data_IF_147006876137
#
_entry.id   IF_147006876137
#
_cell.length_a   1.000
_cell.length_b   1.000
_cell.length_c   1.000
_cell.angle_alpha   90.00
_cell.angle_beta   90.00
_cell.angle_gamma   90.00
#
_symmetry.space_group_name_H-M   'P 1'
#
loop_
_entity.id
_entity.type
_entity.pdbx_description
1 polymer ?
#
# COMPACT_ATOMS: atom_id res chain seq x y z
N UNK A 1 41.51 10.70 -3.35
CA UNK A 1 40.33 11.40 -3.87
C UNK A 1 39.68 10.95 -5.18
N UNK A 2 39.50 9.79 -5.31
CA UNK A 2 39.14 9.85 -6.65
C UNK A 2 37.96 8.46 -6.98
N UNK A 3 37.67 7.85 -5.85
CA UNK A 3 36.77 6.63 -5.25
C UNK A 3 35.52 6.82 -5.27
N UNK A 4 35.21 8.27 -5.08
CA UNK A 4 33.87 8.40 -4.39
C UNK A 4 32.75 8.95 -5.48
N UNK A 5 32.90 8.34 -7.31
CA UNK A 5 31.84 9.31 -8.10
C UNK A 5 31.11 8.46 -9.01
N UNK A 6 31.08 6.90 -8.73
CA UNK A 6 30.70 5.69 -9.64
C UNK A 6 29.59 4.99 -9.05
N UNK A 7 28.32 5.61 -8.25
CA UNK A 7 27.36 4.36 -8.56
C UNK A 7 26.41 4.77 -9.43
N UNK A 8 26.55 4.44 -10.34
CA UNK A 8 25.89 4.60 -11.20
C UNK A 8 24.61 3.70 -11.49
N UNK A 9 23.46 4.18 -11.46
CA UNK A 9 22.48 3.14 -11.34
C UNK A 9 22.48 2.33 -12.06
N UNK A 10 22.89 1.10 -11.85
CA UNK A 10 22.50 -0.60 -12.63
C UNK A 10 21.36 -0.51 -13.30
N UNK A 11 21.07 -0.49 -14.68
CA UNK A 11 19.55 -0.79 -14.80
C UNK A 11 19.25 -2.32 -14.90
N UNK A 12 20.10 -3.37 -13.76
CA UNK A 12 19.63 -4.56 -13.99
C UNK A 12 18.63 -4.54 -13.15
N UNK A 13 18.22 -3.76 -12.23
CA UNK A 13 16.60 -3.65 -11.53
C UNK A 13 15.64 -3.68 -12.16
N UNK A 14 15.36 -3.40 -13.84
CA UNK A 14 14.37 -3.61 -14.82
C UNK A 14 14.11 -4.54 -15.13
N UNK A 15 15.25 -5.51 -15.27
CA UNK A 15 14.78 -7.39 -15.38
C UNK A 15 13.85 -8.02 -14.61
N UNK A 16 14.48 -7.45 -13.12
CA UNK A 16 13.82 -8.15 -12.20
C UNK A 16 12.32 -7.17 -12.17
N UNK A 17 12.22 -6.37 -12.26
CA UNK A 17 11.28 -5.49 -12.44
C UNK A 17 10.04 -5.63 -13.31
N UNK A 18 10.61 -6.30 -14.42
CA UNK A 18 10.04 -6.55 -15.57
C UNK A 18 9.29 -8.13 -15.30
N UNK A 19 10.04 -9.10 -14.42
CA UNK A 19 9.68 -10.50 -14.53
C UNK A 19 8.77 -10.66 -13.40
N UNK A 20 8.92 -9.47 -12.05
CA UNK A 20 7.65 -9.26 -11.70
C UNK A 20 6.04 -8.39 -11.98
N UNK A 21 6.34 -7.81 -12.68
CA UNK A 21 5.21 -7.09 -13.71
C UNK A 21 4.24 -7.95 -14.49
N UNK A 22 5.29 -9.02 -14.99
CA UNK A 22 4.80 -10.37 -15.72
C UNK A 22 3.97 -11.22 -15.09
N UNK A 23 4.29 -11.48 -13.72
CA UNK A 23 3.64 -12.32 -12.54
C UNK A 23 2.25 -11.65 -12.14
N UNK A 24 2.72 -10.27 -12.06
CA UNK A 24 1.75 -9.24 -11.59
C UNK A 24 0.44 -9.47 -12.66
N UNK A 25 1.03 -9.29 -13.66
CA UNK A 25 -0.41 -9.14 -14.73
C UNK A 25 -0.94 -10.32 -14.76
N UNK A 26 -0.59 -11.28 -14.47
CA UNK A 26 -1.44 -12.31 -14.28
C UNK A 26 -2.55 -12.39 -13.43
N UNK A 27 -2.29 -12.10 -12.41
CA UNK A 27 -3.13 -11.99 -11.08
C UNK A 27 -4.08 -10.77 -10.91
N UNK A 28 -3.53 -9.50 -11.72
CA UNK A 28 -3.66 -7.88 -11.52
C UNK A 28 -5.49 -7.95 -11.80
N UNK A 29 -6.31 -9.13 -12.48
CA UNK A 29 -8.11 -8.96 -12.64
C UNK A 29 -8.26 -9.82 -10.91
N UNK A 30 -7.75 -10.72 -10.58
CA UNK A 30 -8.58 -10.86 -8.93
C UNK A 30 -7.58 -10.11 -8.10
N UNK A 31 -6.48 -9.55 -7.98
CA UNK A 31 -5.91 -8.87 -7.28
C UNK A 31 -6.63 -7.30 -6.92
N UNK A 32 -6.78 -6.91 -7.88
CA UNK A 32 -7.71 -5.42 -8.59
C UNK A 32 -8.93 -5.60 -8.11
N UNK A 33 -9.40 -6.31 -8.29
CA UNK A 33 -10.86 -6.67 -7.75
C UNK A 33 -11.20 -6.76 -6.27
N UNK A 34 -9.91 -7.42 -5.78
CA UNK A 34 -10.04 -8.08 -4.28
C UNK A 34 -9.13 -6.76 -3.40
N UNK A 35 -8.33 -6.14 -4.08
CA UNK A 35 -7.88 -4.70 -3.20
C UNK A 35 -9.17 -3.64 -3.01
N UNK A 36 -8.98 -3.34 -4.59
CA UNK A 36 -10.26 -1.98 -5.23
C UNK A 36 -11.26 -2.11 -4.78
N UNK A 37 -12.03 -3.43 -5.39
CA UNK A 37 -13.39 -3.42 -5.30
C UNK A 37 -14.37 -3.05 -4.14
N UNK A 38 -13.62 -3.97 -2.68
CA UNK A 38 -14.26 -3.75 -1.40
C UNK A 38 -14.32 -1.68 -1.20
N UNK A 39 -12.79 -1.13 -1.39
CA UNK A 39 -12.81 0.36 -0.95
C UNK A 39 -13.69 1.33 -1.80
N UNK A 40 -14.30 0.67 -3.48
CA UNK A 40 -15.05 1.12 -4.12
C UNK A 40 -16.32 0.69 -4.03
N UNK A 41 -16.58 -0.32 -3.29
CA UNK A 41 -18.44 -0.93 -2.75
C UNK A 41 -18.29 -0.16 -1.50
N UNK A 42 -17.37 0.16 -0.50
CA UNK A 42 -17.83 1.04 0.32
C UNK A 42 -18.15 2.42 -0.05
N UNK A 43 -17.28 2.79 -0.93
CA UNK A 43 -17.27 4.44 -1.66
C UNK A 43 -18.93 4.57 -2.08
N UNK A 44 -19.13 3.59 -2.73
CA UNK A 44 -20.60 3.53 -3.66
C UNK A 44 -21.57 3.27 -2.33
N UNK A 45 -21.66 2.27 -1.63
CA UNK A 45 -23.00 2.11 -0.36
C UNK A 45 -23.07 3.36 0.42
N UNK A 46 -21.85 3.61 0.98
CA UNK A 46 -21.80 4.66 1.86
C UNK A 46 -22.17 6.17 1.24
N UNK A 47 -20.92 6.27 0.18
CA UNK A 47 -20.70 7.44 -0.50
C UNK A 47 -22.48 8.31 -1.14
N UNK A 48 -23.01 7.24 -1.65
CA UNK A 48 -24.00 7.10 -2.66
C UNK A 48 -24.88 7.53 -1.30
N UNK A 49 -25.16 6.31 -0.91
CA UNK A 49 -26.35 5.76 -0.06
C UNK A 49 -26.27 7.01 0.98
N UNK A 50 -25.73 7.14 1.37
CA UNK A 50 -25.56 8.21 2.65
C UNK A 50 -25.03 9.58 2.53
N UNK A 51 -24.08 10.17 1.55
CA UNK A 51 -23.78 10.99 1.24
C UNK A 51 -25.25 11.94 0.77
N UNK A 52 -26.20 11.07 0.57
CA UNK A 52 -27.19 12.24 0.26
C UNK A 52 -27.89 12.59 1.16
N UNK A 53 -27.85 12.03 2.30
CA UNK A 53 -28.25 12.57 3.87
C UNK A 53 -27.43 13.36 4.12
N UNK A 54 -25.58 13.42 4.20
CA UNK A 54 -25.15 13.98 5.07
C UNK A 54 -24.61 15.33 4.37
N UNK A 55 -24.69 15.18 2.92
CA UNK A 55 -24.36 16.30 2.47
C UNK A 55 -22.89 16.84 2.42
N UNK A 56 -22.76 17.66 3.39
CA UNK A 56 -21.18 17.87 3.81
C UNK A 56 -20.52 18.00 5.43
N UNK A 57 -19.44 17.68 5.66
CA UNK A 57 -18.66 17.69 6.77
C UNK A 57 -17.67 18.25 7.10
N UNK A 58 -17.94 19.70 7.56
CA UNK A 58 -16.83 20.36 7.82
C UNK A 58 -16.54 21.40 6.73
N UNK A 59 -17.50 21.53 6.10
CA UNK A 59 -17.63 22.35 4.65
C UNK A 59 -17.07 21.52 3.54
N UNK A 60 -16.57 20.12 3.66
CA UNK A 60 -16.17 19.34 2.18
C UNK A 60 -17.12 18.15 2.00
N UNK A 61 -17.53 18.17 1.10
CA UNK A 61 -17.98 17.50 0.66
C UNK A 61 -18.10 15.12 1.20
N UNK A 62 -18.81 14.95 1.27
CA UNK A 62 -18.78 13.58 2.14
C UNK A 62 -17.97 12.48 1.58
N UNK A 63 -18.34 12.65 0.40
CA UNK A 63 -17.38 11.21 -0.83
C UNK A 63 -16.31 11.62 -0.60
N UNK A 64 -15.77 12.87 -0.64
CA UNK A 64 -13.93 13.63 -0.52
C UNK A 64 -13.64 13.05 0.72
N UNK A 65 -14.46 13.67 1.83
CA UNK A 65 -14.15 13.45 3.22
C UNK A 65 -14.09 11.81 3.22
N UNK A 66 -14.68 11.03 2.58
CA UNK A 66 -15.29 9.12 3.13
C UNK A 66 -13.52 8.82 2.41
N UNK A 67 -13.21 9.35 0.80
CA UNK A 67 -11.94 8.99 0.19
C UNK A 67 -11.33 9.03 0.76
N UNK A 68 -10.53 10.26 1.22
CA UNK A 68 -9.43 10.73 1.91
C UNK A 68 -8.96 9.93 3.64
N UNK A 69 -10.53 9.53 3.83
CA UNK A 69 -10.12 8.77 5.11
C UNK A 69 -9.86 7.21 4.70
N UNK A 70 -10.50 6.50 3.70
CA UNK A 70 -10.08 5.57 3.46
C UNK A 70 -8.68 5.05 2.65
N UNK A 71 -8.23 6.47 2.36
CA UNK A 71 -6.46 6.12 1.98
C UNK A 71 -5.46 6.30 3.18
N UNK A 72 -6.18 7.14 3.77
CA UNK A 72 -5.29 7.51 5.20
C UNK A 72 -5.66 5.92 6.17
N UNK A 73 -6.43 5.65 6.39
CA UNK A 73 -7.03 4.11 7.29
C UNK A 73 -6.20 2.81 6.21
N UNK A 74 -5.86 2.86 5.20
CA UNK A 74 -5.12 1.62 3.79
C UNK A 74 -3.63 1.78 4.32
N UNK A 75 -3.11 3.32 4.29
CA UNK A 75 -1.86 3.56 4.96
C UNK A 75 -1.62 3.17 5.78
N UNK A 76 -1.81 3.74 6.89
CA UNK A 76 -1.40 3.44 8.27
C UNK A 76 -1.72 1.84 8.77
N UNK A 77 -2.50 0.96 7.94
CA UNK A 77 -2.88 -0.57 8.07
C UNK A 77 -1.20 -0.98 7.47
N UNK A 78 -1.04 -1.02 6.20
CA UNK A 78 -0.04 -1.38 5.48
C UNK A 78 1.26 -0.84 6.97
N UNK A 79 1.48 -0.17 7.48
CA UNK A 79 2.68 0.58 7.52
C UNK A 79 2.39 -0.14 9.25
N UNK A 80 1.53 -0.59 9.95
CA UNK A 80 1.18 -1.30 10.93
C UNK A 80 1.76 -2.81 10.87
N UNK A 81 1.38 -3.33 9.55
CA UNK A 81 1.17 -4.96 9.32
C UNK A 81 3.41 -5.00 8.88
N UNK A 82 3.43 -4.00 8.40
CA UNK A 82 4.62 -4.26 8.06
C UNK A 82 6.16 -3.68 8.87
N UNK A 83 5.23 -3.25 10.09
CA UNK A 83 6.25 -2.29 11.43
C UNK A 83 5.99 -3.71 12.39
N UNK A 84 4.87 -4.38 12.77
CA UNK A 84 4.69 -5.58 13.47
C UNK A 84 4.95 -6.48 12.81
N UNK A 85 4.48 -7.29 11.72
CA UNK A 85 4.91 -8.56 11.38
C UNK A 85 6.03 -9.06 11.12
N UNK A 86 6.39 -8.20 9.70
CA UNK A 86 7.70 -7.94 9.52
C UNK A 86 9.18 -7.54 10.23
N UNK A 87 8.86 -7.10 11.08
CA UNK A 87 9.70 -6.57 12.35
C UNK A 87 9.52 -8.20 13.31
N UNK A 88 8.93 -8.41 13.70
CA UNK A 88 8.49 -9.56 14.53
C UNK A 88 9.00 -10.74 14.00
N UNK A 89 8.77 -11.12 12.69
CA UNK A 89 9.18 -12.42 12.31
C UNK A 89 10.86 -12.32 11.99
N UNK A 90 11.65 -11.15 11.91
CA UNK A 90 13.11 -10.91 11.67
C UNK A 90 13.54 -10.85 13.32
N UNK A 91 12.76 -10.93 14.00
CA UNK A 91 13.62 -11.10 15.41
C UNK A 91 13.09 -12.37 16.74
N UNK A 92 11.75 -12.88 15.91
CA UNK A 92 11.55 -14.35 16.87
C UNK A 92 11.72 -15.33 16.24
N UNK A 93 12.27 -15.41 14.47
CA UNK A 93 11.93 -16.23 13.65
C UNK A 93 13.09 -16.74 13.60
N UNK A 94 14.06 -15.33 12.85
CA UNK A 94 14.75 -15.47 12.26
C UNK A 94 16.25 -14.79 12.74
N UNK A 95 16.02 -14.26 14.30
CA UNK A 95 17.04 -13.93 15.01
C UNK A 95 18.39 -12.84 14.62
N UNK A 96 17.78 -12.34 13.50
CA UNK A 96 18.81 -11.52 12.42
C UNK A 96 19.21 -10.19 12.98
N UNK A 97 18.48 -10.14 14.20
CA UNK A 97 19.28 -9.02 15.13
C UNK A 97 20.12 -9.20 16.01
N UNK A 98 20.10 -10.78 16.58
CA UNK A 98 20.99 -11.35 17.04
C UNK A 98 22.07 -11.54 16.59
N UNK A 99 21.95 -11.92 15.32
CA UNK A 99 23.17 -12.56 14.65
C UNK A 99 23.96 -11.13 13.55
N UNK A 100 23.74 -10.01 14.41
CA UNK A 100 24.44 -8.70 13.74
C UNK A 100 24.80 -7.58 14.79
N UNK A 101 24.83 -8.71 16.48
CA UNK A 101 25.12 -8.32 17.69
C UNK A 101 26.12 -9.28 17.73
#
# INVERSE_FOLDING_TARGET
MKVLLHAFISLRWIAVWRRNARVWRRLAGPALLGNIGEPLLYLLALGYGLGSFVGEVEGMDYITFLASGFVCASVMNTASFEGVYSAYTRMAVQDTWTAML
#
